data_IF_219776380267
#
_entry.id   IF_219776380267
#
_cell.length_a   1.000
_cell.length_b   1.000
_cell.length_c   1.000
_cell.angle_alpha   90.00
_cell.angle_beta   90.00
_cell.angle_gamma   90.00
#
_symmetry.space_group_name_H-M   'P 1'
#
loop_
_entity.id
_entity.type
_entity.pdbx_description
1 polymer ?
#
# COMPACT_ATOMS: atom_id res chain seq x y z
N UNK A 1 9.15 6.85 3.40
CA UNK A 1 7.96 7.30 3.50
C UNK A 1 6.83 5.72 3.42
N UNK A 2 5.98 6.14 3.24
CA UNK A 2 4.91 4.83 3.46
C UNK A 2 3.76 5.21 2.71
N UNK A 3 3.42 4.10 1.85
CA UNK A 3 2.19 4.24 0.60
C UNK A 3 1.16 2.93 1.71
N UNK A 4 0.21 3.50 1.89
CA UNK A 4 -0.99 1.68 2.45
C UNK A 4 -2.02 2.03 1.56
N UNK A 5 -1.68 1.18 0.64
CA UNK A 5 -2.84 0.86 -0.53
C UNK A 5 -3.92 -0.21 0.10
N UNK A 6 -5.34 0.13 0.47
CA UNK A 6 -6.62 -0.44 0.63
C UNK A 6 -7.52 -0.19 -0.39
N UNK A 7 -8.60 -1.17 -0.35
CA UNK A 7 -9.72 -1.05 -1.08
C UNK A 7 -10.16 -3.00 -1.85
N UNK A 8 -9.29 -3.77 -1.36
CA UNK A 8 -9.75 -5.01 -1.51
C UNK A 8 -11.22 -5.37 -1.24
N UNK A 9 -11.93 -5.93 -2.01
CA UNK A 9 -13.55 -6.34 -1.97
C UNK A 9 -13.66 -7.15 -2.95
N UNK A 10 -14.39 -8.37 -1.37
CA UNK A 10 -14.75 -9.44 -2.63
C UNK A 10 -16.21 -9.43 -3.53
N UNK A 11 -16.41 -8.25 -3.99
CA UNK A 11 -17.62 -7.44 -4.43
C UNK A 11 -17.03 -7.67 -6.21
N UNK A 12 -17.84 -8.81 -6.89
CA UNK A 12 -17.36 -8.64 -8.35
C UNK A 12 -18.38 -7.80 -9.01
N UNK A 13 -18.67 -6.60 -9.01
CA UNK A 13 -18.81 -6.04 -10.04
C UNK A 13 -17.75 -4.64 -10.07
N UNK A 14 -16.97 -5.09 -11.03
CA UNK A 14 -15.64 -3.86 -11.34
C UNK A 14 -16.32 -3.02 -12.20
N UNK A 15 -15.81 -1.62 -11.69
CA UNK A 15 -15.88 -0.66 -12.18
C UNK A 15 -14.29 -0.77 -13.25
N UNK A 16 -14.43 -0.20 -14.92
CA UNK A 16 -13.11 0.24 -15.22
C UNK A 16 -12.67 1.28 -14.94
N UNK A 17 -11.50 0.91 -14.35
CA UNK A 17 -10.92 2.68 -14.19
C UNK A 17 -9.62 2.51 -14.36
N UNK A 18 -8.51 3.83 -14.70
CA UNK A 18 -7.44 3.88 -14.97
C UNK A 18 -6.41 2.88 -14.61
N UNK A 19 -6.22 1.50 -14.44
CA UNK A 19 -5.40 0.81 -13.60
C UNK A 19 -4.08 0.80 -13.85
N UNK A 20 -3.67 1.12 -15.23
CA UNK A 20 -2.37 0.95 -15.74
C UNK A 20 -1.81 2.55 -14.82
N UNK A 21 -2.58 3.47 -15.07
CA UNK A 21 -2.26 4.96 -14.71
C UNK A 21 -1.91 4.77 -13.45
N UNK A 22 -2.59 4.36 -12.46
CA UNK A 22 -2.64 4.34 -10.89
C UNK A 22 -1.32 3.43 -10.72
N UNK A 23 -0.94 2.19 -10.96
CA UNK A 23 0.26 1.50 -10.98
C UNK A 23 1.11 1.98 -11.44
N UNK A 24 1.60 2.97 -12.66
CA UNK A 24 2.35 3.73 -12.89
C UNK A 24 3.17 4.97 -12.07
N UNK A 25 1.70 5.41 -11.92
CA UNK A 25 1.81 6.29 -9.87
C UNK A 25 2.51 6.26 -9.27
N UNK A 26 1.56 5.18 -8.67
CA UNK A 26 2.10 4.49 -7.50
C UNK A 26 3.36 4.33 -7.11
N UNK A 27 3.86 3.64 -8.33
CA UNK A 27 5.85 3.12 -8.78
C UNK A 27 6.59 4.54 -8.73
N UNK A 28 5.92 5.18 -9.63
CA UNK A 28 6.93 6.57 -9.62
C UNK A 28 6.71 7.79 -8.50
N UNK A 29 5.39 7.86 -7.84
CA UNK A 29 5.74 8.32 -6.47
C UNK A 29 6.00 7.46 -5.49
N UNK A 30 6.52 6.02 -5.15
CA UNK A 30 7.39 5.62 -4.64
C UNK A 30 8.84 5.60 -4.59
N UNK A 31 9.66 5.87 -5.90
CA UNK A 31 10.22 6.21 -6.33
C UNK A 31 11.57 7.55 -5.81
N UNK A 32 10.32 8.58 -6.70
CA UNK A 32 10.63 9.77 -6.21
C UNK A 32 10.75 10.66 -4.35
N UNK A 33 9.60 9.31 -3.82
CA UNK A 33 10.00 9.70 -2.65
C UNK A 33 11.45 8.73 -1.46
N UNK A 34 12.46 8.13 -2.17
CA UNK A 34 13.34 7.88 -1.44
C UNK A 34 12.61 6.18 -1.27
N UNK A 35 13.52 6.04 0.33
CA UNK A 35 13.28 4.99 0.80
C UNK A 35 11.75 4.99 1.12
N UNK A 36 10.44 4.00 0.44
CA UNK A 36 9.52 3.84 0.41
C UNK A 36 8.76 2.72 0.70
N UNK A 37 7.91 2.43 1.78
CA UNK A 37 7.22 1.00 1.81
C UNK A 37 5.63 0.79 1.29
N UNK A 38 5.17 0.34 0.39
CA UNK A 38 4.31 0.21 -0.11
C UNK A 38 3.55 -0.56 0.94
N UNK A 39 2.82 -0.61 1.37
CA UNK A 39 1.56 -1.83 2.37
C UNK A 39 0.78 -2.32 1.57
N UNK A 40 0.12 -3.45 1.91
CA UNK A 40 -1.16 -3.35 0.99
C UNK A 40 -1.89 -5.19 1.66
N UNK A 41 -2.74 -5.36 1.34
CA UNK A 41 -3.74 -6.70 1.85
C UNK A 41 -2.79 -7.99 1.64
N UNK A 42 -2.09 -7.62 0.46
CA UNK A 42 -1.69 -9.57 -0.39
C UNK A 42 -2.68 -9.89 -0.81
N UNK A 43 -4.54 -9.96 -1.03
CA UNK A 43 -5.07 -10.61 -1.89
C UNK A 43 -4.65 -11.75 -3.04
N UNK A 44 -5.06 -12.78 -3.58
CA UNK A 44 -4.61 -12.34 -5.15
C UNK A 44 -5.96 -12.06 -6.22
N UNK A 45 -6.95 -11.08 -5.25
CA UNK A 45 -7.54 -10.56 -6.45
C UNK A 45 -7.48 -8.76 -6.29
N UNK A 46 -8.59 -8.05 -6.99
CA UNK A 46 -8.84 -6.83 -6.77
C UNK A 46 -7.83 -6.15 -6.69
N UNK A 47 -7.87 -4.86 -5.87
CA UNK A 47 -6.45 -3.93 -5.79
C UNK A 47 -5.70 -4.53 -5.36
N UNK A 48 -5.20 -5.29 -4.16
CA UNK A 48 -3.76 -6.10 -3.91
C UNK A 48 -3.22 -6.59 -4.97
N UNK A 49 -3.79 -7.20 -6.47
CA UNK A 49 -3.23 -7.73 -7.50
C UNK A 49 -2.73 -6.72 -8.29
N UNK A 50 -3.63 -5.50 -8.18
CA UNK A 50 -3.19 -4.59 -8.76
C UNK A 50 -1.77 -4.14 -8.46
N UNK A 51 -1.60 -3.99 -7.42
CA UNK A 51 -0.53 -3.51 -6.72
C UNK A 51 0.85 -4.50 -6.54
N UNK A 52 0.41 -5.91 -6.48
CA UNK A 52 1.40 -6.91 -6.89
C UNK A 52 2.16 -6.61 -8.20
N UNK A 53 1.16 -7.03 -9.49
CA UNK A 53 1.70 -6.65 -10.65
C UNK A 53 2.23 -5.08 -11.21
N UNK A 54 1.65 -4.14 -10.01
CA UNK A 54 2.57 -3.12 -10.37
C UNK A 54 3.99 -3.09 -10.06
N UNK A 55 4.07 -3.68 -8.44
CA UNK A 55 5.94 -3.95 -8.19
C UNK A 55 6.65 -5.30 -9.47
N UNK A 56 5.81 -5.80 -9.47
CA UNK A 56 6.35 -6.79 -10.27
C UNK A 56 7.10 -6.36 -11.75
N UNK A 57 6.00 -6.00 -12.44
CA UNK A 57 6.35 -4.98 -13.54
C UNK A 57 7.73 -3.62 -13.22
N UNK A 58 8.07 -3.32 -11.64
CA UNK A 58 8.72 -2.34 -11.19
C UNK A 58 10.10 -3.19 -10.99
N UNK A 59 9.84 -4.21 -11.00
CA UNK A 59 11.40 -5.42 -10.45
C UNK A 59 11.92 -5.94 -11.56
N UNK A 60 10.51 -6.24 -12.49
CA UNK A 60 11.57 -6.87 -13.99
C UNK A 60 12.45 -5.66 -14.52
N UNK A 61 11.50 -4.71 -15.04
CA UNK A 61 11.87 -3.03 -15.65
C UNK A 61 13.44 -2.72 -14.97
N UNK A 62 13.63 -2.57 -13.37
CA UNK A 62 14.77 -2.24 -13.10
C UNK A 62 15.66 -3.38 -12.82
N UNK A 63 15.50 -4.81 -12.93
CA UNK A 63 16.50 -5.91 -12.71
C UNK A 63 16.71 -6.91 -13.46
N UNK A 64 16.43 -7.25 -14.12
CA UNK A 64 16.11 -7.99 -15.62
C UNK A 64 17.30 -7.93 -16.19
N UNK A 65 18.77 -7.02 -16.39
CA UNK A 65 20.17 -7.03 -16.42
C UNK A 65 21.39 -7.03 -16.06
N UNK A 66 20.98 -7.22 -14.36
CA UNK A 66 22.50 -7.46 -13.47
C UNK A 66 22.32 -8.64 -13.17
N UNK A 67 23.30 -9.49 -13.60
CA UNK A 67 23.76 -10.45 -12.40
C UNK A 67 24.79 -9.87 -11.11
N UNK A 68 24.30 -8.88 -10.53
CA UNK A 68 24.89 -8.31 -9.36
C UNK A 68 23.60 -8.91 -7.98
N UNK A 69 24.30 -9.27 -7.31
CA UNK A 69 24.08 -10.00 -5.81
C UNK A 69 22.68 -9.11 -5.86
N UNK A 70 21.84 -9.80 -5.10
CA UNK A 70 20.66 -9.79 -4.56
C UNK A 70 20.75 -9.25 -3.44
N UNK A 71 20.95 -7.73 -3.36
CA UNK A 71 21.42 -7.16 -2.33
C UNK A 71 20.13 -6.58 -1.81
N UNK A 72 18.91 -6.39 -1.17
CA UNK A 72 18.11 -5.73 -0.54
C UNK A 72 18.01 -4.44 -0.17
N UNK A 73 20.23 -4.03 0.07
CA UNK A 73 20.14 -2.60 0.56
C UNK A 73 20.28 -1.41 -1.09
N UNK A 74 19.78 -1.78 -2.38
CA UNK A 74 20.08 -1.46 -3.70
C UNK A 74 18.45 -0.83 -3.96
N UNK A 75 17.42 -1.49 -2.96
CA UNK A 75 15.58 -0.98 -3.67
C UNK A 75 15.41 -0.33 -2.48
N UNK A 76 14.84 0.92 -2.91
CA UNK A 76 14.19 2.21 -2.69
C UNK A 76 12.98 1.98 -2.30
N UNK A 77 12.21 1.24 -3.22
CA UNK A 77 10.75 0.75 -2.94
C UNK A 77 10.43 -0.58 -2.40
N UNK A 78 10.16 -0.97 -1.12
CA UNK A 78 9.58 -2.38 -0.23
C UNK A 78 8.38 -2.34 -0.52
N UNK A 79 8.18 -3.66 -0.49
CA UNK A 79 6.87 -4.33 -1.00
C UNK A 79 6.22 -4.94 0.25
N UNK A 80 5.18 -4.56 1.09
CA UNK A 80 5.06 -5.21 2.48
C UNK A 80 3.61 -5.84 2.36
N UNK A 81 3.78 -7.14 2.35
CA UNK A 81 1.86 -7.85 2.40
C UNK A 81 1.45 -8.10 3.85
N UNK A 82 0.45 -7.76 4.29
CA UNK A 82 -0.45 -8.21 5.29
C UNK A 82 -1.72 -9.07 4.89
N UNK A 83 -1.09 -10.48 4.69
CA UNK A 83 -2.02 -11.26 4.11
C UNK A 83 -2.35 -12.09 5.02
N UNK A 84 -3.69 -12.70 5.04
CA UNK A 84 -4.01 -13.46 5.92
C UNK A 84 -3.50 -15.08 5.51
N UNK A 85 -3.11 -16.07 6.65
CA UNK A 85 -2.76 -17.15 6.32
C UNK A 85 -3.67 -17.99 5.74
N UNK A 86 -2.80 -18.35 4.23
CA UNK A 86 -3.48 -19.36 3.51
C UNK A 86 -2.79 -20.60 3.85
N UNK A 87 -3.20 -21.90 3.79
CA UNK A 87 -2.41 -22.98 4.26
C UNK A 87 -1.53 -22.93 3.03
N UNK A 88 -0.08 -23.15 3.67
CA UNK A 88 1.21 -23.05 2.61
C UNK A 88 1.30 -24.47 1.94
N UNK A 89 0.30 -24.47 0.72
CA UNK A 89 1.51 -25.45 0.02
C UNK A 89 1.25 -24.58 -1.38
N UNK A 90 2.91 -23.71 -1.39
CA UNK A 90 3.64 -22.95 -2.15
C UNK A 90 4.80 -23.47 -2.07
N UNK A 91 5.58 -23.42 -3.20
CA UNK A 91 6.44 -24.39 -3.28
C UNK A 91 7.92 -23.12 -3.37
N UNK A 92 8.95 -23.72 -2.67
CA UNK A 92 10.21 -23.23 -1.76
C UNK A 92 10.71 -22.13 -2.84
N UNK A 93 10.27 -22.18 -3.97
CA UNK A 93 10.96 -20.91 -4.99
C UNK A 93 11.03 -19.49 -5.03
N UNK A 94 9.51 -19.18 -4.73
CA UNK A 94 9.01 -18.01 -4.76
C UNK A 94 9.27 -16.78 -3.48
N UNK A 95 9.71 -17.95 -2.44
CA UNK A 95 10.01 -16.79 -1.20
C UNK A 95 11.38 -15.94 -0.92
N UNK A 96 12.51 -16.65 -1.83
CA UNK A 96 13.99 -16.11 -2.45
C UNK A 96 14.02 -15.01 -2.91
N UNK A 97 13.21 -14.77 -4.33
CA UNK A 97 13.17 -13.73 -5.14
C UNK A 97 13.25 -12.41 -4.95
N UNK A 98 11.90 -11.99 -4.14
CA UNK A 98 11.20 -10.66 -4.22
C UNK A 98 11.40 -9.97 -2.65
N UNK A 99 11.82 -8.83 -2.57
CA UNK A 99 11.69 -7.61 -1.40
C UNK A 99 10.44 -7.44 -0.79
N UNK A 100 9.14 -8.65 -0.82
CA UNK A 100 8.04 -8.74 -0.32
C UNK A 100 8.02 -8.90 0.75
N UNK A 101 7.82 -8.22 1.96
CA UNK A 101 7.80 -9.28 3.61
C UNK A 101 6.01 -9.09 3.40
N UNK A 102 5.73 -10.76 3.95
CA UNK A 102 4.35 -11.14 4.54
C UNK A 102 4.25 -11.15 5.61
N UNK A 103 3.48 -10.54 6.08
CA UNK A 103 3.15 -10.85 8.09
C UNK A 103 1.71 -11.48 7.50
N UNK A 104 2.14 -12.55 8.03
CA UNK A 104 0.44 -13.67 8.41
C UNK A 104 -0.15 -13.09 9.49
N UNK A 105 -1.51 -12.28 9.51
CA UNK A 105 -2.51 -11.96 10.78
C UNK A 105 -3.96 -12.25 10.56
N UNK A 106 -4.26 -13.29 11.76
CA UNK A 106 -5.67 -13.49 11.69
C UNK A 106 -6.42 -12.34 12.55
N UNK A 107 -6.25 -11.16 12.31
CA UNK A 107 -6.89 -9.95 12.66
C UNK A 107 -7.19 -8.95 11.06
N UNK A 108 -6.31 -9.53 10.28
CA UNK A 108 -6.40 -8.63 8.89
C UNK A 108 -6.45 -7.20 8.53
N UNK A 109 -7.52 -6.52 8.76
CA UNK A 109 -8.00 -5.29 8.57
C UNK A 109 -7.70 -4.78 10.20
N UNK A 110 -8.20 -4.72 11.14
CA UNK A 110 -7.79 -4.85 12.50
C UNK A 110 -6.37 -3.94 12.50
N UNK A 111 -5.13 -5.15 12.15
CA UNK A 111 -4.07 -5.07 12.22
C UNK A 111 -3.39 -4.09 11.31
N UNK A 112 -3.92 -4.27 10.10
CA UNK A 112 -3.24 -3.44 9.32
C UNK A 112 -3.38 -1.57 9.43
N UNK A 113 -4.34 -0.94 9.98
CA UNK A 113 -5.16 -0.18 11.33
C UNK A 113 -3.89 0.06 12.15
N UNK A 114 -3.65 -0.76 12.98
CA UNK A 114 -2.64 -0.84 13.99
C UNK A 114 -1.45 -0.39 13.91
N UNK A 115 -0.88 -1.24 12.72
CA UNK A 115 0.81 -1.00 11.89
C UNK A 115 0.54 0.65 11.27
N UNK A 116 -0.70 0.85 10.85
CA UNK A 116 -0.33 2.28 10.10
C UNK A 116 -0.42 3.05 11.25
N UNK A 117 -1.17 3.02 12.08
CA UNK A 117 -1.45 4.25 13.16
C UNK A 117 0.01 3.76 13.97
N UNK A 118 1.08 2.73 14.26
CA UNK A 118 2.15 2.43 15.02
C UNK A 118 3.12 3.35 13.95
N UNK A 119 3.10 2.97 12.62
CA UNK A 119 3.92 3.62 12.11
C UNK A 119 4.36 5.07 12.05
N UNK A 120 3.18 5.72 11.67
CA UNK A 120 2.92 7.39 11.99
C UNK A 120 3.16 7.70 13.24
N UNK A 121 3.83 6.96 14.39
CA UNK A 121 3.79 7.91 15.09
C UNK A 121 5.47 7.57 15.82
N UNK A 122 6.42 6.61 14.73
CA UNK A 122 7.63 6.27 15.13
C UNK A 122 8.60 7.42 14.36
N UNK A 123 9.71 7.91 15.39
CA UNK A 123 10.75 9.16 14.60
C UNK A 123 11.15 8.89 13.59
N UNK A 124 11.56 9.67 13.07
CA UNK A 124 12.43 9.34 11.72
C UNK A 124 13.86 9.49 12.42
N UNK A 125 14.93 8.68 12.19
CA UNK A 125 16.74 9.24 12.27
C UNK A 125 16.71 10.25 11.22
N UNK A 126 16.67 11.99 11.08
CA UNK A 126 17.01 12.09 9.91
C UNK A 126 18.50 12.08 10.15
N UNK A 127 19.58 12.09 9.33
CA UNK A 127 20.86 12.57 9.40
C UNK A 127 21.48 13.60 8.45
N UNK A 128 20.58 14.94 9.61
CA UNK A 128 21.59 16.14 8.76
C UNK A 128 22.38 17.01 9.96
N UNK A 129 23.11 17.55 9.54
CA UNK A 129 24.70 18.19 10.58
C UNK A 129 23.84 19.03 11.29
N UNK A 130 22.69 20.06 11.18
CA UNK A 130 22.35 21.04 12.40
C UNK A 130 21.00 21.32 12.15
N UNK A 131 20.13 19.88 12.43
CA UNK A 131 19.02 20.33 12.76
C UNK A 131 18.13 18.85 13.53
N UNK A 132 17.63 19.26 15.01
CA UNK A 132 16.95 18.28 15.67
C UNK A 132 15.35 18.75 15.25
N UNK A 133 14.95 18.35 13.70
CA UNK A 133 13.71 17.82 13.68
C UNK A 133 13.35 16.64 13.99
N UNK A 134 12.10 16.52 14.86
CA UNK A 134 11.35 15.50 15.35
C UNK A 134 10.09 15.20 14.54
N UNK A 135 10.40 14.63 13.05
CA UNK A 135 9.65 14.76 12.43
C UNK A 135 9.59 13.17 12.20
N UNK A 136 8.12 12.62 12.79
CA UNK A 136 7.49 11.59 12.65
C UNK A 136 7.28 10.53 10.90
N UNK A 137 7.60 9.32 10.88
CA UNK A 137 7.43 8.67 9.78
C UNK A 137 6.06 9.36 9.01
N UNK A 138 6.10 9.61 7.59
CA UNK A 138 5.15 9.74 6.75
C UNK A 138 4.02 8.88 6.35
N UNK A 139 2.86 9.04 6.44
CA UNK A 139 1.91 7.29 5.62
C UNK A 139 0.97 8.49 4.96
N UNK A 140 1.06 7.77 4.04
CA UNK A 140 -0.64 7.94 3.64
C UNK A 140 -1.55 6.80 3.04
N UNK A 141 -2.41 6.81 3.43
CA UNK A 141 -3.27 5.47 2.84
C UNK A 141 -4.22 6.51 1.60
N UNK A 142 -3.98 5.08 0.83
CA UNK A 142 -4.77 5.59 -0.92
C UNK A 142 -5.85 4.71 -1.06
N UNK A 143 -6.71 4.86 -1.17
CA UNK A 143 -7.96 3.94 -1.39
C UNK A 143 -8.40 4.46 -2.56
N UNK A 144 -8.31 2.89 -3.82
CA UNK A 144 -8.50 2.38 -4.68
C UNK A 144 -10.16 1.79 -4.35
N UNK A 145 -10.50 0.77 -4.52
CA UNK A 145 -12.10 0.55 -4.60
C UNK A 145 -12.47 0.29 -3.13
N UNK A 146 -13.57 -0.71 -2.60
CA UNK A 146 -13.56 -1.10 -1.00
C UNK A 146 -14.89 -1.71 -0.78
N UNK A 147 -14.97 -1.82 0.37
CA UNK A 147 -16.16 -2.11 0.65
C UNK A 147 -16.91 -1.62 1.82
N UNK A 148 -17.89 -2.14 2.92
CA UNK A 148 -18.07 -1.26 3.85
C UNK A 148 -16.99 -1.44 5.04
N UNK A 149 -15.96 -2.36 5.28
CA UNK A 149 -15.19 -2.45 5.88
C UNK A 149 -13.83 -1.46 5.69
N UNK A 150 -14.26 -1.31 4.38
CA UNK A 150 -12.67 -0.16 4.30
C UNK A 150 -13.53 1.27 4.43
N UNK A 151 -14.72 1.51 4.46
CA UNK A 151 -15.42 2.85 4.90
C UNK A 151 -14.94 2.98 6.17
N UNK A 152 -15.28 1.93 7.29
CA UNK A 152 -14.88 1.85 8.69
C UNK A 152 -13.16 1.74 8.74
N UNK A 153 -12.25 1.18 8.05
CA UNK A 153 -10.88 1.46 7.79
C UNK A 153 -10.67 3.11 8.10
N UNK A 154 -11.23 3.65 6.92
CA UNK A 154 -10.99 5.29 6.43
C UNK A 154 -11.51 5.90 7.71
N UNK A 155 -12.95 5.85 8.17
CA UNK A 155 -13.42 6.76 9.16
C UNK A 155 -12.21 6.56 10.36
N UNK A 156 -11.57 5.39 10.98
CA UNK A 156 -10.91 5.29 11.74
C UNK A 156 -9.55 5.78 11.54
N UNK A 157 -8.96 5.57 9.92
CA UNK A 157 -7.85 6.26 10.22
C UNK A 157 -8.14 7.97 10.24
N UNK A 158 -8.42 8.77 9.79
CA UNK A 158 -9.21 10.32 10.02
C UNK A 158 -9.33 10.37 11.57
N UNK A 159 -9.92 9.49 11.92
CA UNK A 159 -9.35 9.80 13.53
C UNK A 159 -8.34 9.61 14.33
N UNK A 160 -7.24 8.71 13.95
CA UNK A 160 -5.81 8.32 14.02
C UNK A 160 -4.93 9.71 13.29
N UNK A 161 -5.62 10.57 12.88
CA UNK A 161 -5.08 12.04 11.48
C UNK A 161 -4.24 11.13 10.89
N UNK A 162 -4.88 10.43 10.40
CA UNK A 162 -3.65 9.82 8.88
C UNK A 162 -4.26 10.50 7.66
N UNK A 163 -3.17 10.24 7.18
CA UNK A 163 -4.00 11.85 5.38
C UNK A 163 -4.69 10.12 4.69
N UNK A 164 -5.78 10.36 3.94
CA UNK A 164 -6.41 9.76 3.19
C UNK A 164 -6.51 10.10 1.55
N UNK A 165 -6.21 9.35 0.88
CA UNK A 165 -6.34 9.70 -0.41
C UNK A 165 -7.65 9.25 -0.82
N UNK A 166 -8.01 9.42 -1.75
CA UNK A 166 -9.83 8.82 -2.84
C UNK A 166 -9.50 8.90 -4.27
N UNK A 167 -9.54 7.48 -4.27
CA UNK A 167 -9.11 7.39 -6.30
C UNK A 167 -10.72 7.36 -6.57
N UNK A 168 -11.20 8.81 -7.30
CA UNK A 168 -12.21 9.16 -7.45
C UNK A 168 -12.57 8.35 -8.80
N UNK A 169 -13.71 7.53 -9.23
CA UNK A 169 -14.19 6.63 -9.92
C UNK A 169 -13.58 5.51 -10.33
N UNK A 170 -12.98 4.79 -8.63
CA UNK A 170 -12.63 3.67 -9.48
C UNK A 170 -13.66 2.34 -8.49
N UNK A 171 -15.02 3.17 -7.89
CA UNK A 171 -15.91 2.55 -7.60
C UNK A 171 -16.14 2.03 -6.40
N UNK A 172 -17.57 1.10 -5.55
CA UNK A 172 -17.66 0.66 -4.89
C UNK A 172 -17.34 1.58 -3.48
N UNK A 173 -17.21 1.52 -2.52
CA UNK A 173 -17.58 2.02 -1.31
C UNK A 173 -16.44 3.55 -1.44
N UNK A 174 -15.60 4.13 -2.37
CA UNK A 174 -14.78 4.23 -2.31
C UNK A 174 -15.90 5.78 -3.00
N UNK A 175 -16.35 5.65 -4.15
CA UNK A 175 -17.37 6.23 -4.77
C UNK A 175 -18.30 6.89 -4.12
N UNK A 176 -18.88 5.54 -3.26
CA UNK A 176 -19.79 6.36 -2.07
C UNK A 176 -19.70 7.07 -1.22
N UNK A 177 -18.77 7.08 -0.65
CA UNK A 177 -17.97 8.35 0.37
C UNK A 177 -17.84 9.75 -0.42
N UNK A 178 -17.35 9.25 -1.50
CA UNK A 178 -16.62 10.25 -2.20
C UNK A 178 -17.70 11.62 -2.65
N UNK A 179 -18.95 10.64 -2.79
CA UNK A 179 -20.31 11.26 -3.31
C UNK A 179 -21.08 11.97 -2.07
N UNK A 180 -20.42 12.04 -0.90
CA UNK A 180 -20.96 11.96 0.20
C UNK A 180 -19.97 13.02 1.06
N UNK A 181 -18.49 13.67 0.79
CA UNK A 181 -18.09 14.58 0.50
C UNK A 181 -18.23 15.84 -0.32
N UNK A 182 -18.54 14.79 -1.82
CA UNK A 182 -18.63 16.22 -2.65
C UNK A 182 -20.06 16.91 -2.37
N UNK A 183 -20.83 16.35 -1.49
CA UNK A 183 -22.46 17.38 -1.08
C UNK A 183 -21.87 18.56 -0.07
N UNK A 184 -20.43 18.25 1.08
CA UNK A 184 -20.17 19.77 1.64
C UNK A 184 -19.00 20.32 1.24
N UNK A 185 -18.86 20.07 -0.21
CA UNK A 185 -17.32 20.56 -1.49
C UNK A 185 -17.61 21.67 -2.03
N UNK A 186 -19.56 21.04 -2.36
CA UNK A 186 -20.49 22.43 -3.02
C UNK A 186 -20.88 23.23 -2.49
#
# INVERSE_FOLDING_TARGET
>A
MVFSVIGDSDSFVPRPWPKTVFQTALIEAAKSAGETWILFRGNDEGVSKIVKDAYRNYEDLHFETETISKDDHNRHVKLISIAREKNRNMSNEEQERSATHTCANTKGMQFLLEFEDFVSKKPLDYFGEDMNFNITTPITLIVCEGDIQTISHISKALRNQLPVIIMKGSGKATDVVLEYLEKYLS
#
